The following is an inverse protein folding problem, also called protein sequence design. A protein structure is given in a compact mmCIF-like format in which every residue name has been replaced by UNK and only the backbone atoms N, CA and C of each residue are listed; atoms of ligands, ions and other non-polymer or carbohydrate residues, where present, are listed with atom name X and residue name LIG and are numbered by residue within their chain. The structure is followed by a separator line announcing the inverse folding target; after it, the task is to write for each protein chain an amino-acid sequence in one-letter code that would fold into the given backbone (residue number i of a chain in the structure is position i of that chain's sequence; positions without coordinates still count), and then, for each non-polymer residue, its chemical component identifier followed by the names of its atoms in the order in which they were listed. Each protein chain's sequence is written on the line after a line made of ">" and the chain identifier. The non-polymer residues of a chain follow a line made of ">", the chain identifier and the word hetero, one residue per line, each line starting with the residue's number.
data_IF_114872162278
#
_entry.id   IF_114872162278
#
_cell.length_a   1.000
_cell.length_b   1.000
_cell.length_c   1.000
_cell.angle_alpha   90.00
_cell.angle_beta   90.00
_cell.angle_gamma   90.00
#
_symmetry.space_group_name_H-M   'P 1'
#
loop_
_entity.id
_entity.type
_entity.pdbx_description
1 polymer ?
#
# COMPACT_ATOMS: atom_id res chain seq x y z
N UNK A 1 14.69 13.56 3.12
CA UNK A 1 14.78 12.56 4.21
C UNK A 1 14.09 11.42 3.55
N UNK A 2 14.63 10.00 3.28
CA UNK A 2 14.23 8.87 3.05
C UNK A 2 13.28 8.54 3.46
N UNK A 3 13.54 8.51 5.26
CA UNK A 3 12.18 8.26 5.63
C UNK A 3 11.03 8.52 5.93
N UNK A 4 10.99 9.85 5.09
CA UNK A 4 9.42 10.39 4.69
C UNK A 4 8.90 9.77 3.62
N UNK A 5 9.81 9.46 2.62
CA UNK A 5 8.37 8.78 1.24
C UNK A 5 8.90 7.06 1.17
N UNK A 6 9.31 6.20 2.77
CA UNK A 6 8.92 4.87 2.71
C UNK A 6 8.66 4.54 4.01
N UNK A 7 8.37 2.95 4.08
CA UNK A 7 7.77 2.46 5.12
C UNK A 7 9.05 1.80 5.49
N UNK A 8 9.39 1.74 6.67
CA UNK A 8 10.79 1.04 7.03
C UNK A 8 10.66 -0.21 6.77
N UNK A 9 11.59 -1.27 6.75
CA UNK A 9 11.95 -2.51 7.20
C UNK A 9 11.88 -3.05 8.36
N UNK A 10 11.09 -4.09 8.66
CA UNK A 10 10.91 -4.97 9.48
C UNK A 10 9.94 -4.48 10.64
N UNK A 11 9.51 -5.35 11.33
CA UNK A 11 8.28 -5.25 12.49
C UNK A 11 8.95 -4.19 13.86
N UNK A 12 8.30 -3.03 13.48
CA UNK A 12 8.52 -1.91 14.88
C UNK A 12 7.67 -1.10 14.96
N UNK A 13 7.36 -0.20 15.70
CA UNK A 13 6.37 0.93 15.60
C UNK A 13 6.57 1.89 14.84
N UNK A 14 7.73 1.95 14.46
CA UNK A 14 8.34 3.12 13.12
C UNK A 14 8.25 2.42 11.83
N UNK A 15 8.29 1.01 11.98
CA UNK A 15 8.51 0.05 10.49
C UNK A 15 6.80 -0.52 9.87
N UNK A 16 5.87 -0.47 11.43
CA UNK A 16 4.78 -1.11 11.27
C UNK A 16 4.90 -2.66 11.51
N UNK A 17 4.08 -3.14 11.17
CA UNK A 17 3.85 -4.78 11.96
C UNK A 17 2.86 -5.46 10.81
N UNK A 18 2.99 -6.77 10.68
CA UNK A 18 2.27 -7.53 10.02
C UNK A 18 1.69 -8.83 10.78
N UNK A 19 0.12 -9.04 10.40
CA UNK A 19 -0.27 -10.20 11.50
C UNK A 19 -1.13 -10.79 10.42
N UNK A 20 -0.69 -11.39 9.87
CA UNK A 20 -1.50 -12.42 8.96
C UNK A 20 -1.29 -11.61 7.57
N UNK A 21 -2.50 -11.30 6.65
CA UNK A 21 -2.38 -10.58 5.81
C UNK A 21 -2.72 -9.09 5.72
N UNK A 22 -2.76 -8.63 7.21
CA UNK A 22 -2.92 -7.23 7.73
C UNK A 22 -1.93 -6.39 7.72
N UNK A 23 -1.50 -5.47 7.74
CA UNK A 23 -0.67 -4.20 7.83
C UNK A 23 -0.92 -3.08 9.18
N UNK A 24 0.01 -3.10 10.04
CA UNK A 24 -0.47 -2.25 11.06
C UNK A 24 0.55 -1.10 10.95
N UNK A 25 0.72 0.18 11.16
CA UNK A 25 1.80 1.05 11.59
C UNK A 25 0.91 2.45 12.37
N UNK A 26 1.66 1.95 13.79
CA UNK A 26 1.38 2.84 14.75
C UNK A 26 2.03 4.15 14.26
N UNK A 27 3.58 4.86 14.00
CA UNK A 27 3.32 6.12 13.56
C UNK A 27 2.74 6.80 12.73
N UNK A 28 2.30 5.76 11.85
CA UNK A 28 1.36 6.66 10.96
C UNK A 28 -0.05 6.77 11.08
N UNK A 29 -0.04 5.96 12.18
CA UNK A 29 -1.65 5.61 12.81
C UNK A 29 -2.33 5.45 11.42
N UNK A 30 -1.72 4.09 10.67
CA UNK A 30 -3.08 3.82 9.43
C UNK A 30 -3.12 2.22 9.24
N UNK A 31 -3.89 1.42 9.09
CA UNK A 31 -3.77 0.20 8.95
C UNK A 31 -4.60 -0.47 7.80
N UNK A 32 -4.17 -1.24 6.80
CA UNK A 32 -4.78 -2.29 5.20
C UNK A 32 -4.59 -3.48 5.27
N UNK A 33 -5.76 -4.28 4.82
CA UNK A 33 -5.55 -5.60 4.80
C UNK A 33 -5.52 -6.38 3.21
N UNK A 34 -4.30 -6.66 3.22
CA UNK A 34 -3.76 -6.89 1.76
C UNK A 34 -4.82 -8.49 1.71
N UNK A 35 -5.04 -9.01 0.28
CA UNK A 35 -5.83 -10.33 0.00
C UNK A 35 -5.42 -11.24 1.23
N UNK A 36 -6.09 -11.78 1.47
CA UNK A 36 -6.51 -12.94 2.31
C UNK A 36 -4.94 -14.53 1.75
N UNK A 37 -4.83 -14.58 2.50
CA UNK A 37 -3.68 -15.66 1.92
C UNK A 37 -2.28 -15.19 1.41
N UNK A 38 -2.01 -13.80 1.17
CA UNK A 38 -0.97 -13.62 0.52
C UNK A 38 0.14 -13.20 1.35
N UNK A 39 1.43 -13.40 1.25
CA UNK A 39 2.68 -13.22 1.59
C UNK A 39 2.89 -11.80 1.61
N UNK A 40 2.91 -11.27 2.75
CA UNK A 40 3.49 -9.76 2.79
C UNK A 40 4.93 -9.57 3.85
N UNK A 41 5.88 -8.78 2.54
CA UNK A 41 6.93 -8.44 2.93
C UNK A 41 7.03 -7.53 3.22
N UNK A 42 7.82 -6.57 4.68
CA UNK A 42 7.82 -5.17 5.27
C UNK A 42 8.75 -4.69 4.43
N UNK A 43 8.90 -4.04 3.44
CA UNK A 43 10.25 -3.53 2.85
C UNK A 43 10.51 -2.25 3.56
N UNK A 44 12.11 -2.18 3.53
CA UNK A 44 12.12 -0.33 4.15
C UNK A 44 11.60 0.53 3.44
N UNK A 45 11.07 0.70 1.90
CA UNK A 45 10.69 1.73 1.10
C UNK A 45 9.03 1.59 0.72
N UNK A 46 8.35 0.28 1.29
CA UNK A 46 6.98 0.03 0.95
C UNK A 46 7.20 -1.72 1.32
N UNK A 47 5.67 -1.75 1.86
CA UNK A 47 5.20 -2.73 1.73
C UNK A 47 4.85 -3.83 0.43
N UNK A 48 5.03 -4.88 0.31
CA UNK A 48 5.18 -6.08 -0.84
C UNK A 48 4.15 -6.72 -0.65
N UNK A 49 3.18 -7.32 -1.56
CA UNK A 49 2.30 -8.51 -0.79
C UNK A 49 2.40 -9.30 -2.51
N UNK A 50 2.10 -10.45 -2.13
CA UNK A 50 1.94 -11.40 -3.32
C UNK A 50 1.54 -12.51 -2.84
N UNK A 51 0.80 -13.09 -4.00
CA UNK A 51 0.54 -14.55 -4.19
C UNK A 51 1.61 -15.89 -4.03
N UNK A 52 1.39 -16.75 -3.44
CA UNK A 52 2.12 -18.00 -3.16
C UNK A 52 2.40 -18.09 -4.71
N UNK A 53 1.77 -18.01 -5.64
CA UNK A 53 2.68 -18.74 -6.31
C UNK A 53 3.14 -17.44 -7.67
N UNK A 54 3.50 -16.27 -6.86
CA UNK A 54 3.98 -15.11 -7.45
C UNK A 54 3.47 -14.67 -8.80
N UNK A 55 2.21 -15.03 -9.40
CA UNK A 55 1.31 -14.61 -10.27
C UNK A 55 0.82 -12.78 -9.77
N UNK A 56 0.75 -12.13 -8.83
CA UNK A 56 0.25 -11.26 -8.34
C UNK A 56 1.00 -10.67 -7.61
N UNK A 57 0.94 -9.48 -8.09
CA UNK A 57 1.11 -8.44 -6.69
C UNK A 57 1.15 -7.51 -6.32
N UNK A 58 1.04 -6.66 -5.10
CA UNK A 58 0.60 -5.42 -4.40
C UNK A 58 1.83 -4.52 -3.95
N UNK A 59 1.86 -3.32 -3.60
CA UNK A 59 2.71 -2.70 -3.49
C UNK A 59 2.03 -1.53 -2.46
N UNK A 60 2.72 -1.02 -1.44
CA UNK A 60 2.12 0.15 -1.21
C UNK A 60 3.22 1.26 -0.42
N UNK A 61 3.72 2.21 -1.01
CA UNK A 61 4.41 3.15 0.06
C UNK A 61 3.89 4.83 0.53
N UNK A 62 4.33 5.47 0.71
CA UNK A 62 3.92 6.96 1.12
C UNK A 62 5.11 7.63 0.81
N UNK A 63 4.46 8.70 0.28
CA UNK A 63 5.50 10.20 0.55
C UNK A 63 4.30 11.02 0.61
N UNK A 64 5.49 12.52 1.09
CA UNK A 64 4.43 13.75 1.03
C UNK A 64 4.25 13.93 -0.48
N UNK A 65 3.01 14.72 -0.86
CA UNK A 65 2.52 15.45 -1.73
C UNK A 65 3.30 16.92 -1.59
N UNK A 66 3.31 17.30 -2.92
CA UNK A 66 3.29 19.02 -2.83
C UNK A 66 2.11 19.46 -2.10
N UNK A 67 2.80 20.46 -1.58
CA UNK A 67 0.90 21.37 -0.58
C UNK A 67 0.02 21.88 -1.95
N UNK A 68 -0.75 21.43 -1.18
CA UNK A 68 -2.15 21.93 -1.96
C UNK A 68 -2.26 21.27 -3.11
N UNK A 69 -1.77 20.14 -3.29
CA UNK A 69 -1.80 19.31 -4.26
C UNK A 69 -2.94 18.05 -3.96
N UNK A 70 -4.01 17.87 -5.19
CA UNK A 70 -5.11 17.29 -5.23
C UNK A 70 -4.38 15.51 -5.40
N UNK A 71 -4.90 14.27 -4.78
CA UNK A 71 -4.81 12.80 -5.31
C UNK A 71 -4.88 13.09 -7.10
N UNK A 72 -5.83 13.42 -7.70
CA UNK A 72 -5.80 13.62 -9.00
C UNK A 72 -4.07 14.24 -10.12
N UNK A 73 -4.43 15.64 -9.28
CA UNK A 73 -2.90 16.16 -10.11
C UNK A 73 -1.61 15.45 -9.25
N UNK A 74 -1.61 14.60 -8.24
CA UNK A 74 -0.64 14.07 -7.86
C UNK A 74 0.22 12.89 -8.75
N UNK A 75 -1.43 11.47 -9.01
CA UNK A 75 -1.06 10.33 -9.52
C UNK A 75 -0.92 11.16 -11.10
N UNK A 76 -1.14 12.52 -11.88
CA UNK A 76 -1.46 12.95 -12.51
C UNK A 76 0.06 12.84 -12.91
N UNK A 77 0.77 13.44 -12.07
CA UNK A 77 2.37 13.96 -12.32
C UNK A 77 3.14 12.58 -11.98
N UNK A 78 2.70 11.73 -11.41
CA UNK A 78 3.58 10.70 -10.86
C UNK A 78 3.94 9.94 -12.66
N UNK A 79 2.10 9.23 -12.85
CA UNK A 79 2.29 8.99 -14.34
C UNK A 79 2.30 10.06 -15.50
N UNK A 80 3.04 10.64 -15.78
CA UNK A 80 3.09 11.43 -16.56
C UNK A 80 4.08 10.71 -17.76
N UNK A 81 3.59 11.41 -18.59
CA UNK A 81 4.08 10.37 -20.19
C UNK A 81 3.36 9.22 -20.48
N UNK A 82 3.02 8.53 -19.43
CA UNK A 82 2.50 7.65 -19.16
C UNK A 82 0.57 7.27 -19.69
N UNK A 83 0.40 6.15 -20.78
CA UNK A 83 -0.62 6.06 -21.06
C UNK A 83 -1.52 5.42 -20.11
N UNK A 84 -3.11 6.21 -19.70
CA UNK A 84 -3.68 5.88 -18.32
C UNK A 84 -5.31 5.51 -19.29
N UNK A 85 -5.58 4.65 -18.29
CA UNK A 85 -7.51 3.90 -18.99
C UNK A 85 -8.25 4.27 -17.12
N UNK A 86 -9.52 4.42 -17.61
CA UNK A 86 -10.50 4.19 -16.22
C UNK A 86 -9.96 4.81 -15.65
N UNK A 87 -9.46 6.06 -15.29
CA UNK A 87 -8.98 7.26 -14.08
C UNK A 87 -10.59 7.60 -13.91
N UNK A 88 -10.51 7.72 -12.40
CA UNK A 88 -11.68 8.33 -11.55
C UNK A 88 -11.02 8.50 -10.03
N UNK A 89 -12.28 9.16 -9.56
CA UNK A 89 -11.96 9.52 -8.00
C UNK A 89 -12.16 8.27 -7.02
N UNK A 90 -11.35 8.02 -6.01
CA UNK A 90 -11.86 6.92 -5.36
C UNK A 90 -11.96 7.71 -4.02
N UNK A 91 -12.98 7.13 -3.26
CA UNK A 91 -13.28 7.30 -2.08
C UNK A 91 -12.70 5.66 -1.09
N UNK A 92 -12.07 6.14 0.26
CA UNK A 92 -11.52 4.57 1.03
C UNK A 92 -11.75 5.37 2.66
N UNK A 93 -12.90 4.85 2.97
CA UNK A 93 -13.06 5.31 4.19
C UNK A 93 -13.21 6.60 4.97
N UNK A 94 -13.62 7.32 3.28
CA UNK A 94 -14.42 9.14 3.80
C UNK A 94 -12.83 9.73 3.58
N UNK A 95 -11.65 8.48 2.77
CA UNK A 95 -10.53 9.58 2.59
C UNK A 95 -10.38 9.74 0.77
N UNK A 96 -10.21 10.93 0.83
CA UNK A 96 -9.67 11.23 -0.75
C UNK A 96 -8.72 10.78 -1.23
N UNK A 97 -8.91 10.34 -2.55
CA UNK A 97 -7.89 9.45 -3.43
C UNK A 97 -8.39 9.32 -5.09
N UNK A 98 -7.37 9.14 -5.80
CA UNK A 98 -7.75 8.90 -7.70
C UNK A 98 -6.77 7.55 -7.84
N UNK A 99 -7.54 7.04 -8.74
CA UNK A 99 -7.30 5.44 -9.44
C UNK A 99 -6.73 5.70 -10.78
N UNK A 100 -6.20 4.87 -11.86
CA UNK A 100 -5.89 4.72 -13.05
C UNK A 100 -5.74 3.42 -13.14
N UNK A 101 -5.86 3.09 -14.17
CA UNK A 101 -5.39 1.65 -14.79
C UNK A 101 -3.56 2.08 -15.70
N UNK A 102 -2.83 1.73 -15.66
CA UNK A 102 -1.26 2.11 -16.40
C UNK A 102 -1.41 1.41 -17.23
N UNK A 103 -0.99 1.43 -19.24
CA UNK A 103 -1.36 0.23 -19.64
C UNK A 103 0.01 -0.36 -20.00
N UNK A 104 1.47 0.27 -19.62
CA UNK A 104 2.40 -0.51 -20.24
C UNK A 104 3.50 0.24 -18.77
N UNK A 105 4.01 -0.73 -18.17
CA UNK A 105 5.43 0.26 -16.79
C UNK A 105 5.93 -0.99 -16.96
N UNK A 106 7.30 -0.92 -15.96
CA UNK A 106 7.88 -2.43 -15.81
C UNK A 106 7.22 -2.89 -14.72
N UNK A 107 6.91 -3.93 -14.89
CA UNK A 107 6.16 -4.72 -13.75
C UNK A 107 7.46 -5.40 -12.69
N UNK A 108 7.03 -5.94 -11.55
CA UNK A 108 7.71 -6.40 -10.47
C UNK A 108 8.95 -7.81 -11.46
N UNK A 109 8.23 -8.32 -12.33
CA UNK A 109 9.39 -9.58 -13.00
C UNK A 109 9.70 -9.03 -13.86
N UNK A 110 10.05 -7.96 -14.28
CA UNK A 110 11.21 -7.47 -15.40
C UNK A 110 10.80 -7.10 -16.69
N UNK A 111 9.22 -7.92 -16.84
CA UNK A 111 8.69 -7.49 -18.10
C UNK A 111 7.99 -6.03 -18.18
N UNK A 112 7.14 -5.19 -19.08
CA UNK A 112 6.30 -4.74 -19.43
C UNK A 112 4.71 -5.43 -19.25
N UNK A 113 3.80 -4.60 -19.08
CA UNK A 113 2.42 -4.91 -18.60
C UNK A 113 1.75 -3.65 -18.01
N UNK A 114 0.49 -3.81 -18.16
CA UNK A 114 -0.55 -2.68 -17.41
C UNK A 114 -0.59 -3.34 -15.98
N UNK A 115 -0.91 -2.10 -14.71
CA UNK A 115 -0.95 -2.08 -14.07
C UNK A 115 -2.16 -1.12 -13.09
N UNK A 116 -2.66 -1.62 -12.05
CA UNK A 116 -3.69 -0.65 -11.32
C UNK A 116 -2.55 -0.07 -10.78
N UNK A 117 -3.36 1.44 -10.72
CA UNK A 117 -2.81 1.80 -9.46
C UNK A 117 -3.52 3.23 -8.76
N UNK A 118 -3.15 3.52 -7.61
CA UNK A 118 -4.25 4.31 -6.87
C UNK A 118 -3.61 4.99 -5.78
N UNK A 119 -4.20 6.17 -5.52
CA UNK A 119 -3.49 6.95 -4.49
C UNK A 119 -4.25 7.46 -3.10
N UNK A 120 -4.08 7.54 -2.14
CA UNK A 120 -4.89 8.05 -1.48
C UNK A 120 -4.23 8.88 0.10
N UNK A 121 -5.05 9.51 0.12
CA UNK A 121 -4.23 10.62 1.37
C UNK A 121 -4.92 10.45 2.75
N UNK A 122 -3.71 10.95 3.23
CA UNK A 122 -4.27 10.55 4.74
C UNK A 122 -2.84 11.37 5.63
N UNK A 123 -3.49 12.42 6.16
CA UNK A 123 -2.20 13.14 7.12
C UNK A 123 -1.34 13.81 6.77
N UNK A 124 -1.49 14.10 5.50
CA UNK A 124 -0.40 15.18 4.57
C UNK A 124 0.42 14.02 4.07
N UNK A 125 -0.01 12.75 4.12
CA UNK A 125 1.09 11.74 3.02
C UNK A 125 -0.04 11.37 2.06
N UNK A 126 0.44 10.67 0.97
CA UNK A 126 0.19 9.91 -0.28
C UNK A 126 0.39 8.86 -0.17
N UNK A 127 -0.40 8.13 0.40
CA UNK A 127 -0.11 6.57 0.04
C UNK A 127 -0.55 5.81 -1.59
N UNK A 128 0.91 5.31 -2.23
CA UNK A 128 0.58 4.86 -3.36
C UNK A 128 0.25 3.53 -3.32
N UNK A 129 -0.61 2.96 -3.78
CA UNK A 129 -0.75 1.71 -4.04
C UNK A 129 -0.85 1.05 -5.54
N UNK A 130 0.18 -0.05 -6.09
CA UNK A 130 0.19 -0.73 -6.87
C UNK A 130 0.02 -2.33 -6.92
N UNK A 131 -1.35 -2.55 -8.31
CA UNK A 131 -1.29 -3.67 -8.10
C UNK A 131 -0.94 -4.16 -9.67
N UNK A 132 -0.36 -5.30 -10.00
CA UNK A 132 -0.35 -6.28 -11.03
C UNK A 132 -0.11 -7.41 -11.39
N UNK A 133 -0.16 -8.12 -12.40
CA UNK A 133 -0.39 -9.96 -12.67
C UNK A 133 0.48 -10.04 -13.36
N UNK A 134 1.20 -11.03 -13.86
CA UNK A 134 2.69 -11.68 -13.75
C UNK A 134 2.20 -11.90 -15.61
N UNK A 135 0.65 -12.07 -16.30
CA UNK A 135 0.17 -12.10 -16.93
C UNK A 135 -0.84 -11.32 -17.44
N UNK A 136 -0.50 -10.57 -18.38
CA UNK A 136 -1.31 -8.94 -18.73
C UNK A 136 -3.03 -9.20 -18.67
N UNK A 137 -3.06 -10.92 -19.36
CA UNK A 137 -4.72 -11.18 -19.53
C UNK A 137 -5.15 -11.38 -18.17
N UNK A 138 -4.72 -11.05 -16.71
CA UNK A 138 -5.24 -11.50 -15.42
C UNK A 138 -5.36 -10.03 -14.87
N UNK A 139 -5.22 -9.10 -15.44
CA UNK A 139 -5.49 -7.79 -14.72
C UNK A 139 -6.92 -7.57 -14.62
N UNK A 140 -7.51 -7.70 -15.41
CA UNK A 140 -9.01 -7.25 -15.01
C UNK A 140 -9.57 -8.38 -13.93
N UNK A 141 -9.27 -9.67 -14.25
CA UNK A 141 -9.80 -10.40 -13.14
C UNK A 141 -9.15 -10.00 -11.75
N UNK A 142 -7.87 -9.74 -11.58
CA UNK A 142 -7.40 -8.65 -10.62
C UNK A 142 -8.19 -7.40 -9.69
N UNK A 143 -8.17 -6.87 -10.75
CA UNK A 143 -8.96 -5.14 -10.27
C UNK A 143 -9.78 -5.54 -9.73
N UNK A 144 -10.97 -6.23 -9.25
CA UNK A 144 -11.46 -5.81 -8.20
C UNK A 144 -10.99 -6.53 -6.92
N UNK A 145 -10.08 -7.50 -6.72
CA UNK A 145 -8.79 -8.47 -5.68
C UNK A 145 -8.27 -6.90 -4.86
N UNK A 146 -7.47 -6.11 -6.42
CA UNK A 146 -6.50 -5.14 -5.64
C UNK A 146 -7.50 -4.15 -5.55
N UNK A 147 -8.72 -3.43 -6.17
CA UNK A 147 -9.73 -2.41 -5.42
C UNK A 147 -10.24 -2.78 -3.84
N UNK A 148 -10.37 -4.11 -3.61
CA UNK A 148 -10.95 -4.19 -2.57
C UNK A 148 -10.15 -4.27 -1.38
N UNK A 149 -8.67 -4.52 -1.31
CA UNK A 149 -7.50 -4.65 -0.54
C UNK A 149 -7.08 -2.99 -0.53
N UNK A 150 -7.08 -2.20 -1.10
CA UNK A 150 -7.22 -0.42 -1.15
C UNK A 150 -8.00 -0.07 -0.35
N UNK A 151 -9.44 -0.48 -0.90
CA UNK A 151 -10.58 -0.41 0.59
C UNK A 151 -10.71 -0.25 1.73
N UNK A 152 -9.58 -1.60 2.25
CA UNK A 152 -9.37 -1.11 3.23
C UNK A 152 -8.31 -0.73 4.24
N UNK A 153 -8.04 0.27 3.63
CA UNK A 153 -6.98 1.43 3.90
C UNK A 153 -7.75 2.34 4.87
N UNK A 154 -7.41 2.83 5.79
CA UNK A 154 -7.84 3.65 7.17
C UNK A 154 -7.03 3.87 8.21
N UNK A 155 -7.33 4.91 8.82
CA UNK A 155 -6.55 5.19 9.87
C UNK A 155 -7.06 4.03 11.28
N UNK A 156 -6.29 3.99 12.07
CA UNK A 156 -6.12 3.13 13.56
C UNK A 156 -7.27 3.61 14.10
N UNK A 157 -8.08 2.62 14.82
CA UNK A 157 -8.88 2.70 15.74
C UNK A 157 -7.85 2.77 17.21
N UNK A 158 -8.48 3.36 18.56
CA UNK A 158 -7.93 3.59 19.04
C UNK A 158 -7.52 1.92 20.18
N UNK A 159 -8.23 0.93 19.88
CA UNK A 159 -7.74 -0.29 20.21
C UNK A 159 -7.69 -0.88 19.86
N UNK A 160 -6.89 -0.62 18.09
CA UNK A 160 -5.92 -1.03 17.57
C UNK A 160 -4.06 -1.00 17.68
N UNK A 161 -3.94 0.07 18.95
CA UNK A 161 -2.38 0.80 18.61
C UNK A 161 -2.03 -1.05 19.30
N UNK A 162 -2.32 -1.72 20.09
CA UNK A 162 -2.00 -2.62 20.56
C UNK A 162 -1.50 -3.44 19.96
N UNK A 163 -2.41 -3.77 18.62
CA UNK A 163 -2.24 -4.68 17.91
C UNK A 163 -0.94 -4.55 16.78
N UNK A 164 -0.41 -3.19 16.79
CA UNK A 164 0.38 -2.17 15.89
C UNK A 164 1.44 -2.49 16.75
N UNK A 165 1.45 -2.79 18.22
CA UNK A 165 2.99 -3.00 18.69
C UNK A 165 4.07 -4.48 18.46
N UNK A 166 5.03 -4.49 17.63
CA UNK A 166 5.66 -5.23 17.83
C UNK A 166 5.76 -6.49 19.21
N UNK A 167 6.05 -8.06 18.68
CA UNK A 167 6.07 -8.71 19.26
C UNK A 167 7.46 -8.64 20.16
N UNK A 168 8.28 -8.35 19.64
CA UNK A 168 9.41 -8.06 20.54
C UNK A 168 9.51 -7.63 21.29
N UNK A 169 8.97 -6.25 21.39
CA UNK A 169 8.72 -5.64 23.08
C UNK A 169 7.67 -6.33 23.60
N UNK A 170 6.83 -6.79 23.33
CA UNK A 170 6.30 -7.64 24.56
C UNK A 170 6.97 -8.80 24.79
N UNK A 171 8.03 -9.44 23.87
CA UNK A 171 8.80 -10.61 24.55
C UNK A 171 9.36 -10.11 25.98
N UNK A 172 10.28 -8.80 25.50
CA UNK A 172 11.10 -8.10 26.24
C UNK A 172 10.33 -7.44 27.50
N UNK A 173 9.32 -7.25 27.50
CA UNK A 173 8.61 -6.54 28.73
C UNK A 173 8.28 -7.98 29.44
N UNK A 174 7.90 -8.58 29.49
CA UNK A 174 7.93 -10.60 30.26
C UNK A 174 8.81 -10.82 30.79
N UNK A 175 10.11 -11.33 29.97
CA UNK A 175 10.88 -11.43 30.29
C UNK A 175 11.43 -10.48 31.55
N UNK A 176 11.67 -9.38 31.89
CA UNK A 176 11.95 -8.37 32.48
C UNK A 176 10.98 -8.44 33.88
N UNK A 177 10.00 -9.63 33.89
CA UNK A 177 9.48 -9.38 35.45
C UNK A 177 9.69 -10.68 36.12
#
# INVERSE_FOLDING_TARGET
>A
LSHINGLPVGDSRAQGVVRGSRFYHADLGITLAFPTGWIVDNQRSKVVAYTEAKDAVMTVSAEAPPPGMAPKEFLGRMLQGVTTTEAAPLQVNSLDGYRAVVRSMTLPWGNQGPANVAVVYYNNLAYIFQGSTRQAAGLSGFEPVFLSSVKTFRRLKDNEFTAAEPDRIRVIQASNQ
#
